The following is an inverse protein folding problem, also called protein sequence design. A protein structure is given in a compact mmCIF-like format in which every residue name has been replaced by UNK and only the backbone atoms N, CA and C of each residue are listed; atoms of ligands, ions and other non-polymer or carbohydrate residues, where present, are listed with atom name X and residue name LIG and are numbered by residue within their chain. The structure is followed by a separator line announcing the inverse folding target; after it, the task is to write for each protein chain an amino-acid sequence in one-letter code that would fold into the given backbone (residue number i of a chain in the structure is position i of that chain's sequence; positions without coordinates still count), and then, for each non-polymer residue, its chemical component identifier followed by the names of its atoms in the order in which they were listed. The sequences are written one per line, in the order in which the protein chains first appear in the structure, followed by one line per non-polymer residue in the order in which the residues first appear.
data_IF_788171127587
#
_entry.id   IF_788171127587
#
_cell.length_a   1.000
_cell.length_b   1.000
_cell.length_c   1.000
_cell.angle_alpha   90.00
_cell.angle_beta   90.00
_cell.angle_gamma   90.00
#
_symmetry.space_group_name_H-M   'P 1'
#
loop_
_entity.id
_entity.type
_entity.pdbx_description
1 polymer ?
#
# COMPACT_ATOMS: atom_id res chain seq x y z
N UNK A 1 23.59 2.21 -18.08
CA UNK A 1 23.24 1.87 -16.72
C UNK A 1 23.67 0.55 -16.39
N UNK A 2 24.68 0.40 -15.33
CA UNK A 2 24.67 -0.82 -14.93
C UNK A 2 23.93 -1.88 -14.38
N UNK A 3 24.01 -3.43 -14.22
CA UNK A 3 22.96 -3.77 -13.19
C UNK A 3 22.78 -3.25 -11.72
N UNK A 4 24.11 -3.35 -11.08
CA UNK A 4 24.72 -2.27 -10.05
C UNK A 4 23.28 -1.12 -10.02
N UNK A 5 23.48 -0.12 -10.46
CA UNK A 5 22.61 0.44 -10.39
C UNK A 5 21.20 0.60 -10.78
N UNK A 6 20.72 -0.52 -11.55
CA UNK A 6 19.56 -0.92 -11.69
C UNK A 6 19.04 -1.26 -10.41
N UNK A 7 19.48 -2.06 -9.56
CA UNK A 7 19.11 -2.64 -7.99
C UNK A 7 19.26 -1.60 -7.25
N UNK A 8 19.92 -0.79 -7.28
CA UNK A 8 20.06 0.66 -6.40
C UNK A 8 18.87 1.43 -6.76
N UNK A 9 18.65 1.41 -7.92
CA UNK A 9 17.14 2.29 -8.37
C UNK A 9 15.55 1.53 -8.26
N UNK A 10 15.99 0.27 -8.14
CA UNK A 10 15.02 -0.11 -7.86
C UNK A 10 14.34 -0.53 -6.81
N UNK A 11 15.16 -1.42 -5.50
CA UNK A 11 15.03 -1.05 -4.33
C UNK A 11 14.60 0.23 -3.69
N UNK A 12 15.57 1.51 -4.00
CA UNK A 12 15.11 2.92 -3.76
C UNK A 12 13.67 3.35 -3.97
N UNK A 13 12.96 2.98 -5.11
CA UNK A 13 11.76 2.81 -5.85
C UNK A 13 10.50 2.17 -4.80
N UNK A 14 11.28 0.72 -4.66
CA UNK A 14 10.01 0.25 -4.16
C UNK A 14 9.80 0.35 -2.20
N UNK A 15 11.11 1.00 -1.83
CA UNK A 15 11.18 1.86 -0.58
C UNK A 15 10.40 2.68 -0.43
N UNK A 16 10.24 3.87 -1.47
CA UNK A 16 9.86 5.12 -1.53
C UNK A 16 7.84 4.19 -1.81
N UNK A 17 7.92 3.37 -1.99
CA UNK A 17 6.70 3.28 -2.37
C UNK A 17 5.40 2.35 -1.88
N UNK A 18 6.46 1.87 -0.93
CA UNK A 18 6.06 0.94 0.55
C UNK A 18 5.34 2.31 1.52
N UNK A 19 6.48 3.02 1.50
CA UNK A 19 6.17 5.15 2.72
C UNK A 19 5.45 5.24 1.95
N UNK A 20 4.60 5.63 0.39
CA UNK A 20 3.56 6.03 0.06
C UNK A 20 2.53 5.28 0.70
N UNK A 21 2.42 3.94 0.46
CA UNK A 21 1.81 3.01 0.53
C UNK A 21 1.33 3.01 2.19
N UNK A 22 2.27 3.27 3.37
CA UNK A 22 1.76 3.57 4.78
C UNK A 22 0.87 4.69 4.88
N UNK A 23 1.27 6.11 4.01
CA UNK A 23 0.62 7.23 4.58
C UNK A 23 -0.92 7.20 3.85
N UNK A 24 -1.07 6.43 2.60
CA UNK A 24 -2.41 5.97 2.56
C UNK A 24 -3.25 4.96 3.48
N UNK A 25 -2.64 4.06 3.96
CA UNK A 25 -3.33 3.29 5.09
C UNK A 25 -3.34 4.39 6.25
N UNK A 26 -2.62 5.22 6.53
CA UNK A 26 -3.19 6.25 7.42
C UNK A 26 -4.25 6.58 7.15
N UNK A 27 -4.73 7.53 5.76
CA UNK A 27 -5.44 8.36 5.86
C UNK A 27 -6.64 7.92 5.38
N UNK A 28 -6.67 6.16 5.05
CA UNK A 28 -7.84 5.41 5.18
C UNK A 28 -8.17 4.97 6.69
N UNK A 29 -7.12 4.83 7.76
CA UNK A 29 -7.86 4.89 8.96
C UNK A 29 -8.30 6.11 9.64
N UNK A 30 -8.20 7.12 9.36
CA UNK A 30 -8.30 8.52 9.95
C UNK A 30 -10.06 8.47 9.09
N UNK A 31 -10.08 8.32 7.49
CA UNK A 31 -11.46 8.13 7.02
C UNK A 31 -12.49 7.30 7.88
N UNK A 32 -12.17 6.63 8.10
CA UNK A 32 -12.35 5.23 8.92
C UNK A 32 -13.51 6.20 10.01
N UNK A 33 -12.04 6.08 10.57
CA UNK A 33 -12.61 7.03 12.50
C UNK A 33 -13.68 8.16 11.88
N UNK A 34 -13.82 8.90 11.19
CA UNK A 34 -14.62 9.99 10.99
C UNK A 34 -15.69 9.45 10.23
N UNK A 35 -15.97 8.36 9.55
CA UNK A 35 -17.19 7.86 9.35
C UNK A 35 -17.79 7.24 9.86
N UNK A 36 -17.29 6.33 10.90
CA UNK A 36 -17.69 5.67 12.32
C UNK A 36 -18.18 6.55 13.40
N UNK A 37 -18.06 7.74 13.12
CA UNK A 37 -18.84 8.69 14.05
C UNK A 37 -19.92 9.56 13.28
N UNK A 38 -20.17 9.24 12.16
CA UNK A 38 -21.30 9.55 11.11
C UNK A 38 -22.54 8.86 11.83
N UNK A 39 -23.66 10.07 12.26
CA UNK A 39 -25.18 9.50 12.38
C UNK A 39 -25.54 8.76 10.67
N UNK A 40 -26.38 8.21 10.50
CA UNK A 40 -27.01 8.26 9.68
C UNK A 40 -27.89 9.56 9.02
N UNK A 41 -27.51 9.90 7.83
CA UNK A 41 -28.05 11.20 7.75
C UNK A 41 -26.95 12.62 7.71
N UNK A 42 -27.46 13.33 6.21
CA UNK A 42 -26.71 14.39 6.01
C UNK A 42 -25.18 14.26 5.54
N UNK A 43 -23.95 14.47 6.48
CA UNK A 43 -22.74 13.95 5.77
C UNK A 43 -22.25 12.47 5.06
N UNK A 44 -23.36 11.72 6.02
CA UNK A 44 -22.78 10.09 5.95
C UNK A 44 -22.21 9.17 4.68
N UNK A 45 -23.27 10.06 3.58
CA UNK A 45 -22.72 9.69 2.22
C UNK A 45 -21.29 10.04 1.36
N UNK A 46 -20.85 11.36 1.83
CA UNK A 46 -19.91 12.19 1.78
C UNK A 46 -18.59 11.34 2.43
N UNK A 47 -18.51 11.26 3.61
CA UNK A 47 -17.95 10.47 4.44
C UNK A 47 -17.26 9.08 4.11
N UNK A 48 -18.75 8.26 3.50
CA UNK A 48 -18.60 6.97 2.92
C UNK A 48 -17.69 6.87 1.42
N UNK A 49 -18.00 7.49 0.73
CA UNK A 49 -17.18 8.35 -0.62
C UNK A 49 -15.96 8.68 -0.31
N UNK A 50 -15.56 9.30 1.01
CA UNK A 50 -14.16 9.35 1.10
C UNK A 50 -13.53 8.12 1.56
N UNK A 51 -14.02 7.53 2.49
CA UNK A 51 -13.59 5.90 2.83
C UNK A 51 -13.05 5.17 1.76
N UNK A 52 -14.40 4.95 0.67
CA UNK A 52 -14.21 4.05 -0.40
C UNK A 52 -13.29 4.32 -1.61
N UNK A 53 -13.05 5.61 -1.48
CA UNK A 53 -11.71 6.38 -2.10
C UNK A 53 -10.47 5.96 -1.77
N UNK A 54 -10.21 6.06 -0.22
CA UNK A 54 -9.01 5.76 0.46
C UNK A 54 -8.43 3.99 0.14
N UNK A 55 -9.81 3.32 0.49
CA UNK A 55 -9.74 1.42 0.13
C UNK A 55 -9.22 1.53 -1.21
N UNK A 56 -10.23 2.60 -2.43
CA UNK A 56 -9.68 2.28 -3.83
C UNK A 56 -8.47 2.76 -4.24
N UNK A 57 -7.35 3.70 -3.50
CA UNK A 57 -6.11 4.17 -3.82
C UNK A 57 -5.11 2.76 -2.98
N UNK A 58 -5.65 2.65 -1.94
CA UNK A 58 -4.60 1.46 -1.69
C UNK A 58 -4.57 -0.14 -2.54
N UNK A 59 -5.92 -0.24 -2.90
CA UNK A 59 -5.82 -1.39 -3.63
C UNK A 59 -4.98 -0.95 -5.09
N UNK A 60 -5.53 0.15 -5.52
CA UNK A 60 -4.15 0.60 -6.39
C UNK A 60 -2.47 0.87 -6.61
N UNK A 61 -2.19 1.28 -5.29
CA UNK A 61 -0.89 1.32 -5.02
C UNK A 61 -0.48 -0.54 -4.53
N UNK A 62 -1.26 -0.99 -4.08
CA UNK A 62 -0.84 -2.66 -3.64
C UNK A 62 -0.52 -3.28 -5.10
N UNK A 63 -1.70 -2.90 -5.97
CA UNK A 63 -1.38 -3.69 -7.22
C UNK A 63 -0.23 -3.53 -7.79
N UNK A 64 0.15 -2.26 -8.17
CA UNK A 64 1.45 -1.60 -8.78
C UNK A 64 2.63 -2.00 -8.03
N UNK A 65 2.35 -2.09 -6.62
CA UNK A 65 3.39 -2.51 -5.86
C UNK A 65 4.34 -4.02 -6.37
N UNK A 66 2.62 -4.72 -6.54
CA UNK A 66 3.09 -6.32 -6.83
C UNK A 66 3.99 -6.27 -7.88
N UNK A 67 3.06 -5.70 -9.03
CA UNK A 67 3.39 -5.75 -10.35
C UNK A 67 5.43 -5.03 -10.44
N UNK A 68 5.61 -4.38 -9.69
CA UNK A 68 7.13 -3.71 -9.77
C UNK A 68 8.06 -4.95 -8.81
N UNK A 69 7.25 -5.17 -7.95
CA UNK A 69 8.00 -6.86 -7.31
C UNK A 69 8.27 -7.93 -8.44
N UNK A 70 7.01 -8.38 -8.89
CA UNK A 70 6.99 -9.41 -9.99
C UNK A 70 8.51 -8.94 -10.69
N UNK A 71 7.88 -8.17 -11.25
CA UNK A 71 9.34 -7.95 -12.62
C UNK A 71 10.58 -7.34 -12.25
N UNK A 72 10.65 -7.04 -10.90
CA UNK A 72 12.11 -6.62 -10.20
C UNK A 72 12.81 -7.95 -9.76
N UNK A 73 11.85 -9.08 -9.51
CA UNK A 73 11.90 -10.58 -9.30
C UNK A 73 12.24 -11.36 -10.21
N UNK A 74 11.54 -10.83 -11.83
CA UNK A 74 11.71 -12.24 -12.61
C UNK A 74 13.20 -11.47 -13.50
N UNK A 75 13.52 -10.23 -13.54
CA UNK A 75 14.97 -9.47 -14.13
C UNK A 75 15.88 -9.94 -13.03
N UNK A 76 15.31 -10.67 -11.96
CA UNK A 76 16.58 -10.94 -11.15
C UNK A 76 17.46 -9.56 -10.47
N UNK A 77 16.26 -8.86 -10.10
CA UNK A 77 17.17 -7.02 -9.56
C UNK A 77 17.12 -7.60 -8.06
N UNK A 78 16.12 -8.72 -7.58
CA UNK A 78 15.52 -8.67 -6.12
C UNK A 78 15.74 -10.37 -5.55
N UNK A 79 16.14 -10.94 -4.85
CA UNK A 79 16.29 -11.96 -4.52
C UNK A 79 14.70 -13.07 -4.70
N UNK A 80 14.91 -13.75 -4.10
CA UNK A 80 13.56 -14.84 -3.60
C UNK A 80 13.62 -14.02 -2.29
N UNK A 81 14.50 -14.29 -1.02
CA UNK A 81 14.20 -13.93 0.01
C UNK A 81 13.48 -12.25 0.36
N UNK A 82 14.26 -11.75 -0.44
CA UNK A 82 13.80 -10.27 -0.79
C UNK A 82 12.41 -10.10 -1.35
N UNK A 83 12.17 -10.77 -2.31
CA UNK A 83 10.62 -10.61 -3.07
C UNK A 83 9.89 -11.29 -1.66
N UNK A 84 9.70 -12.24 -1.13
CA UNK A 84 8.74 -13.01 0.04
C UNK A 84 8.63 -11.66 0.92
N UNK A 85 9.60 -11.64 1.38
CA UNK A 85 9.68 -10.14 2.58
C UNK A 85 8.92 -9.11 2.40
N UNK A 86 9.17 -8.70 1.07
CA UNK A 86 8.67 -7.21 1.08
C UNK A 86 7.02 -7.64 0.58
N UNK A 87 6.32 -8.84 -0.04
CA UNK A 87 4.99 -9.15 -0.07
C UNK A 87 4.73 -9.28 1.10
N UNK A 88 5.32 -9.95 1.94
CA UNK A 88 4.65 -10.39 3.12
C UNK A 88 4.16 -8.60 4.27
N UNK A 89 5.42 -7.73 4.26
CA UNK A 89 5.57 -6.27 4.25
C UNK A 89 3.82 -5.76 3.85
N UNK A 90 4.05 -5.95 2.45
CA UNK A 90 2.88 -5.22 2.20
C UNK A 90 1.42 -5.82 2.43
N UNK A 91 1.58 -6.76 3.01
CA UNK A 91 0.26 -7.75 3.17
C UNK A 91 0.27 -7.07 4.41
N UNK A 92 1.13 -7.25 5.15
CA UNK A 92 0.66 -6.55 6.75
C UNK A 92 0.68 -4.97 6.73
N UNK A 93 0.83 -4.34 6.35
CA UNK A 93 0.81 -2.85 6.24
C UNK A 93 -0.52 -2.66 5.40
N UNK A 94 -1.14 -3.35 4.43
CA UNK A 94 -2.91 -3.11 4.54
C UNK A 94 -3.79 -3.66 5.31
N UNK A 95 -3.29 -4.58 5.97
CA UNK A 95 -4.32 -5.47 6.61
C UNK A 95 -3.95 -5.88 8.15
N UNK A 96 -2.97 -5.52 8.69
CA UNK A 96 -3.00 -5.69 10.62
C UNK A 96 -3.75 -4.58 11.12
N UNK A 97 -3.75 -3.70 10.62
CA UNK A 97 -4.72 -2.71 10.97
C UNK A 97 -6.31 -2.40 11.09
N UNK A 98 -6.72 -4.00 10.24
CA UNK A 98 -7.89 -4.45 11.05
C UNK A 98 -8.13 -5.18 12.00
N UNK A 99 -7.27 -5.85 12.56
CA UNK A 99 -7.35 -6.69 13.62
C UNK A 99 -7.57 -6.08 14.99
N UNK A 100 -6.57 -5.33 15.15
CA UNK A 100 -7.06 -5.03 16.72
C UNK A 100 -8.58 -3.89 16.72
N UNK A 101 -9.47 -4.73 17.15
CA UNK A 101 -10.59 -4.21 17.79
C UNK A 101 -10.94 -4.83 19.11
#
# INVERSE_FOLDING_TARGET
MTKTEQVEIIKFKIKHEIEYLEELVELRNNARKEFEKCFPGGEYKEKKCDLDTCYTAISIQRTYLNGVLDTAYDLKLISQDEYSELREQIFNKVYEKRVKL
#
